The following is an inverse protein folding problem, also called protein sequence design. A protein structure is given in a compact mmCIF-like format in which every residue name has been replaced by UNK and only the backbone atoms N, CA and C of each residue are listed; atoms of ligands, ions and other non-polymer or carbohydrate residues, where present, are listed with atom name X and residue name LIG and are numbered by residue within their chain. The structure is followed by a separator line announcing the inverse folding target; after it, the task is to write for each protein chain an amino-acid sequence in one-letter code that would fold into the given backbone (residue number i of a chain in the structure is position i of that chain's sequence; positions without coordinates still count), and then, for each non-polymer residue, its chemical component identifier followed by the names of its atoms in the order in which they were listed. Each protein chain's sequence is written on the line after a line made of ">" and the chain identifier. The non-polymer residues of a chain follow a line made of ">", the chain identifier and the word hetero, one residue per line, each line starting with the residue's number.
data_IF_627702365042
#
_entry.id   IF_627702365042
#
_cell.length_a   1.000
_cell.length_b   1.000
_cell.length_c   1.000
_cell.angle_alpha   90.00
_cell.angle_beta   90.00
_cell.angle_gamma   90.00
#
_symmetry.space_group_name_H-M   'P 1'
#
loop_
_entity.id
_entity.type
_entity.pdbx_description
1 polymer ?
#
# COMPACT_ATOMS: atom_id res chain seq x y z
N UNK A 1 54.84 16.20 -25.01
CA UNK A 1 53.78 17.61 -25.65
C UNK A 1 52.73 16.79 -25.66
N UNK A 2 51.38 17.71 -25.77
CA UNK A 2 50.20 17.81 -26.02
C UNK A 2 49.60 17.71 -24.57
N UNK A 3 49.18 18.26 -23.80
CA UNK A 3 48.13 18.71 -22.97
C UNK A 3 46.29 18.03 -23.25
N UNK A 4 45.65 17.94 -22.22
CA UNK A 4 44.04 18.00 -22.61
C UNK A 4 43.45 18.53 -21.34
N UNK A 5 43.11 19.36 -20.96
CA UNK A 5 42.67 20.26 -19.95
C UNK A 5 40.90 20.77 -20.08
N UNK A 6 40.33 19.59 -19.89
CA UNK A 6 38.82 19.92 -19.90
C UNK A 6 37.66 19.26 -19.22
N UNK A 7 37.52 19.67 -18.31
CA UNK A 7 36.30 19.15 -17.31
C UNK A 7 35.74 20.95 -17.05
N UNK A 8 34.50 20.84 -17.40
CA UNK A 8 33.57 21.87 -17.10
C UNK A 8 33.00 21.26 -15.58
N UNK A 9 32.87 22.68 -14.58
CA UNK A 9 32.20 22.53 -13.54
C UNK A 9 30.81 23.27 -13.67
N UNK A 10 30.11 22.30 -14.06
CA UNK A 10 28.27 23.35 -14.10
C UNK A 10 28.09 22.69 -12.74
N UNK A 11 28.13 24.22 -11.79
CA UNK A 11 27.53 24.67 -10.95
C UNK A 11 26.20 25.02 -10.85
N UNK A 12 25.04 24.44 -10.70
CA UNK A 12 23.37 24.98 -11.05
C UNK A 12 23.41 25.21 -9.57
N UNK A 13 23.26 26.43 -9.22
CA UNK A 13 23.03 27.05 -8.03
C UNK A 13 21.29 27.35 -7.99
N UNK A 14 20.65 26.16 -7.54
CA UNK A 14 19.22 26.35 -7.46
C UNK A 14 18.79 26.50 -5.95
N UNK A 15 18.24 27.69 -6.12
CA UNK A 15 18.13 28.77 -4.43
C UNK A 15 16.58 28.39 -4.95
N UNK A 16 16.04 27.51 -3.88
CA UNK A 16 14.35 27.43 -3.76
C UNK A 16 14.09 28.12 -2.41
N UNK A 17 14.03 29.51 -1.96
CA UNK A 17 13.24 29.85 -1.60
C UNK A 17 11.93 29.29 -0.37
N UNK A 18 12.26 28.58 0.92
CA UNK A 18 10.86 28.45 1.12
C UNK A 18 9.74 29.29 1.72
N UNK A 19 8.47 29.41 1.66
CA UNK A 19 7.60 30.44 2.26
C UNK A 19 7.05 29.28 2.98
N UNK A 20 7.46 29.41 4.60
CA UNK A 20 5.95 28.74 5.23
C UNK A 20 5.34 29.81 5.41
N UNK A 21 4.08 29.76 5.06
CA UNK A 21 2.68 30.23 5.85
C UNK A 21 1.82 29.30 6.52
N UNK A 22 1.91 29.44 7.53
CA UNK A 22 1.24 28.65 8.81
C UNK A 22 0.08 29.35 8.98
N UNK A 23 -0.80 29.29 8.64
CA UNK A 23 -2.22 30.07 9.05
C UNK A 23 -2.91 28.62 10.38
N UNK A 24 -2.84 29.40 11.41
CA UNK A 24 -3.55 29.12 12.36
C UNK A 24 -4.21 29.61 12.28
N UNK A 25 -6.01 29.10 12.15
CA UNK A 25 -6.80 29.71 12.80
C UNK A 25 -7.69 28.78 13.44
N UNK A 26 -7.19 29.63 14.56
CA UNK A 26 -7.79 28.63 15.71
C UNK A 26 -9.33 29.42 15.91
N UNK A 27 -9.92 28.19 16.60
CA UNK A 27 -11.07 28.16 17.38
C UNK A 27 -12.41 29.52 17.17
N UNK A 28 -13.54 29.08 16.12
CA UNK A 28 -15.13 29.57 16.80
C UNK A 28 -15.79 28.35 17.15
N UNK A 29 -15.78 28.14 18.59
CA UNK A 29 -16.67 27.86 19.30
C UNK A 29 -17.74 28.53 19.40
N UNK A 30 -18.56 27.59 18.58
CA UNK A 30 -20.16 27.57 17.85
C UNK A 30 -21.15 26.81 18.52
N UNK A 31 -21.85 26.48 19.81
CA UNK A 31 -22.80 26.14 20.49
C UNK A 31 -23.39 24.28 19.92
N UNK A 32 -23.16 23.97 20.88
CA UNK A 32 -23.51 22.69 20.96
C UNK A 32 -25.01 22.81 20.95
N UNK A 33 -26.25 22.63 20.00
CA UNK A 33 -27.37 22.38 20.08
C UNK A 33 -27.53 20.62 20.44
N UNK A 34 -27.69 19.90 21.59
CA UNK A 34 -27.70 18.76 22.41
C UNK A 34 -28.66 18.70 22.98
N UNK A 35 -30.04 17.98 22.06
CA UNK A 35 -31.12 17.31 22.94
C UNK A 35 -30.72 16.35 23.91
N UNK A 36 -31.98 16.80 24.85
CA UNK A 36 -31.60 15.88 26.13
C UNK A 36 -31.48 14.12 25.70
N UNK A 37 -31.00 13.12 25.45
CA UNK A 37 -30.78 12.12 25.22
C UNK A 37 -29.75 11.14 26.62
N UNK A 38 -30.61 10.62 27.47
CA UNK A 38 -29.80 9.65 28.46
C UNK A 38 -28.08 8.88 27.57
N UNK A 39 -27.67 8.81 27.88
CA UNK A 39 -26.01 8.16 27.88
C UNK A 39 -26.52 6.41 27.35
N UNK A 40 -26.17 6.16 26.26
CA UNK A 40 -26.31 5.03 26.03
C UNK A 40 -25.28 3.52 26.88
N UNK A 41 -25.32 2.61 27.12
CA UNK A 41 -23.98 2.59 27.91
C UNK A 41 -22.95 1.86 26.35
N UNK A 42 -21.74 2.71 26.79
CA UNK A 42 -20.71 2.67 25.82
C UNK A 42 -20.07 0.76 26.62
N UNK A 43 -20.80 -0.18 26.37
CA UNK A 43 -20.14 -1.38 26.44
C UNK A 43 -19.12 -1.74 25.31
N UNK A 44 -18.21 -1.90 25.73
CA UNK A 44 -16.96 -2.39 25.58
C UNK A 44 -17.04 -2.74 23.81
N UNK A 45 -16.45 -1.60 22.73
CA UNK A 45 -15.66 -2.34 22.07
C UNK A 45 -14.27 -2.76 22.35
N UNK A 46 -14.50 -4.34 22.54
CA UNK A 46 -13.28 -5.36 22.51
C UNK A 46 -13.16 -5.36 20.47
N UNK A 47 -11.95 -5.73 20.03
CA UNK A 47 -11.59 -5.82 18.48
C UNK A 47 -12.82 -6.65 18.41
N UNK A 48 -13.79 -5.65 17.12
CA UNK A 48 -14.41 -6.30 16.45
C UNK A 48 -13.98 -7.17 14.88
N UNK A 49 -13.25 -7.95 15.26
CA UNK A 49 -12.50 -8.57 14.20
C UNK A 49 -12.94 -10.20 14.24
N UNK A 50 -13.96 -10.21 13.54
CA UNK A 50 -14.35 -11.67 12.93
C UNK A 50 -13.35 -12.30 12.77
N UNK A 51 -13.39 -14.18 12.04
CA UNK A 51 -12.43 -14.78 11.55
C UNK A 51 -11.73 -14.24 10.61
N UNK A 52 -10.74 -13.29 10.22
CA UNK A 52 -10.30 -12.81 9.39
C UNK A 52 -9.35 -14.42 8.63
N UNK A 53 -9.69 -14.23 7.21
CA UNK A 53 -9.41 -15.41 6.70
C UNK A 53 -7.89 -15.84 6.70
N UNK A 54 -8.08 -16.79 5.93
CA UNK A 54 -6.19 -17.37 5.45
C UNK A 54 -5.38 -16.00 5.02
N UNK A 55 -6.19 -15.20 4.35
CA UNK A 55 -5.10 -14.37 3.21
C UNK A 55 -4.59 -13.20 4.52
N UNK A 56 -5.41 -12.80 4.94
CA UNK A 56 -5.30 -11.26 6.00
C UNK A 56 -3.94 -12.12 7.33
N UNK A 57 -4.09 -13.60 7.55
CA UNK A 57 -2.60 -13.97 8.44
C UNK A 57 -1.57 -13.68 7.44
N UNK A 58 -1.51 -14.47 6.06
CA UNK A 58 -0.21 -13.63 5.33
C UNK A 58 -0.02 -12.32 5.34
N UNK A 59 -0.96 -11.35 5.24
CA UNK A 59 -0.71 -9.91 5.59
C UNK A 59 0.07 -9.37 6.84
N UNK A 60 -0.76 -10.16 7.65
CA UNK A 60 -0.15 -9.62 9.20
C UNK A 60 1.16 -10.17 9.49
N UNK A 61 1.50 -11.22 8.55
CA UNK A 61 2.44 -12.01 8.68
C UNK A 61 3.74 -11.16 7.90
N UNK A 62 3.51 -10.63 7.09
CA UNK A 62 4.29 -9.98 5.74
C UNK A 62 4.42 -8.39 6.46
N UNK A 63 3.30 -7.94 7.37
CA UNK A 63 3.64 -6.73 7.80
C UNK A 63 4.39 -6.72 8.88
N UNK A 64 4.57 -7.54 9.50
CA UNK A 64 5.60 -7.90 10.91
C UNK A 64 6.60 -8.14 10.45
N UNK A 65 7.22 -8.75 9.19
CA UNK A 65 8.39 -9.07 8.90
C UNK A 65 8.94 -7.87 8.07
N UNK A 66 8.25 -6.92 7.38
CA UNK A 66 8.98 -5.62 7.19
C UNK A 66 9.10 -5.26 7.82
N UNK A 67 8.64 -4.79 9.50
CA UNK A 67 9.01 -4.25 10.93
C UNK A 67 10.10 -4.68 11.07
N UNK A 68 10.14 -6.18 11.34
CA UNK A 68 11.36 -6.22 11.45
C UNK A 68 12.69 -6.10 10.92
N UNK A 69 12.19 -6.33 9.30
CA UNK A 69 13.45 -5.98 8.66
C UNK A 69 14.01 -4.83 8.77
N UNK A 70 13.17 -3.43 8.76
CA UNK A 70 13.42 -2.00 9.11
C UNK A 70 13.91 -1.92 10.93
N UNK A 71 13.75 -2.72 11.42
CA UNK A 71 14.20 -2.62 13.39
C UNK A 71 15.59 -3.37 13.11
N UNK A 72 15.66 -4.33 12.40
CA UNK A 72 17.54 -4.93 12.06
C UNK A 72 18.60 -4.68 11.25
N UNK A 73 17.65 -3.05 10.50
CA UNK A 73 18.83 -2.28 9.90
C UNK A 73 19.03 -2.81 8.17
N UNK A 74 17.95 -4.08 8.00
CA UNK A 74 17.60 -4.29 6.70
C UNK A 74 16.89 -4.51 5.95
N UNK A 75 15.65 -2.89 5.65
CA UNK A 75 15.04 -3.09 4.76
C UNK A 75 14.57 -3.03 3.66
N UNK A 76 15.45 -3.41 2.73
CA UNK A 76 15.39 -3.90 1.47
C UNK A 76 15.39 -5.57 1.40
N UNK A 77 15.80 -6.43 2.38
CA UNK A 77 15.49 -7.72 2.54
C UNK A 77 14.01 -8.31 2.69
N UNK A 78 13.13 -7.52 2.77
CA UNK A 78 11.74 -7.78 2.55
C UNK A 78 11.33 -8.05 1.38
N UNK A 79 12.05 -7.21 0.04
CA UNK A 79 11.70 -7.40 -1.22
C UNK A 79 11.69 -8.72 -1.93
N UNK A 80 13.10 -9.18 -1.12
CA UNK A 80 13.07 -10.85 -1.84
C UNK A 80 11.57 -11.42 -1.21
N UNK A 81 11.36 -11.62 -0.03
CA UNK A 81 10.17 -12.08 0.68
C UNK A 81 9.01 -11.84 -0.29
N UNK A 82 8.74 -11.03 -0.67
CA UNK A 82 7.46 -10.38 -1.23
C UNK A 82 7.84 -10.99 -2.71
N UNK A 83 8.82 -11.20 -3.25
CA UNK A 83 8.51 -11.94 -4.66
C UNK A 83 8.38 -13.76 -4.61
N UNK A 84 9.06 -14.09 -3.23
CA UNK A 84 8.65 -15.33 -2.76
C UNK A 84 7.37 -15.58 -2.64
N UNK A 85 6.60 -14.55 -2.39
CA UNK A 85 5.14 -14.79 -2.04
C UNK A 85 4.02 -14.84 -3.22
N UNK A 86 4.44 -14.12 -4.13
CA UNK A 86 3.97 -13.77 -5.76
C UNK A 86 4.62 -14.87 -6.59
N UNK A 87 5.46 -15.65 -6.05
CA UNK A 87 5.62 -16.90 -6.96
C UNK A 87 4.87 -17.88 -6.65
N UNK A 88 4.35 -17.76 -5.34
CA UNK A 88 3.39 -19.00 -4.47
C UNK A 88 1.63 -18.78 -4.24
N UNK A 89 1.32 -17.75 -4.57
CA UNK A 89 0.18 -16.93 -5.04
C UNK A 89 -0.59 -16.85 -5.96
N UNK A 90 -1.56 -17.01 -5.83
CA UNK A 90 -2.79 -16.69 -7.51
C UNK A 90 -4.31 -16.07 -6.95
N UNK A 91 -3.96 -15.63 -5.41
CA UNK A 91 -4.95 -14.84 -4.85
C UNK A 91 -4.96 -13.53 -4.98
N UNK A 92 -5.56 -12.92 -6.14
CA UNK A 92 -5.61 -11.51 -6.27
C UNK A 92 -5.35 -10.50 -5.33
N UNK A 93 -6.33 -10.91 -4.67
CA UNK A 93 -6.16 -9.79 -2.77
C UNK A 93 -4.85 -9.89 -2.32
N UNK A 94 -4.33 -10.70 -2.13
CA UNK A 94 -2.52 -10.96 -1.85
C UNK A 94 -2.00 -10.30 -3.02
N UNK A 95 -1.92 -10.74 -4.10
CA UNK A 95 -0.95 -10.34 -4.93
C UNK A 95 -1.08 -8.67 -5.08
N UNK A 96 -2.26 -7.98 -5.23
CA UNK A 96 -2.19 -7.35 -5.11
C UNK A 96 -1.76 -6.07 -3.89
N UNK A 97 -1.55 -6.70 -3.07
CA UNK A 97 -1.10 -6.33 -1.60
C UNK A 97 0.57 -6.21 -1.65
N UNK A 98 0.76 -7.47 -2.08
CA UNK A 98 1.92 -7.49 -2.31
C UNK A 98 2.60 -6.60 -3.28
N UNK A 99 2.14 -6.21 -4.24
CA UNK A 99 2.93 -5.33 -5.24
C UNK A 99 2.63 -3.59 -4.73
N UNK A 100 1.82 -3.38 -3.98
CA UNK A 100 1.39 -2.32 -3.27
C UNK A 100 2.65 -1.98 -2.56
N UNK A 101 2.81 -3.24 -1.70
CA UNK A 101 4.24 -3.51 -0.90
C UNK A 101 5.56 -3.06 -1.74
N UNK A 102 5.51 -3.53 -2.57
CA UNK A 102 6.65 -3.69 -3.46
C UNK A 102 7.25 -2.23 -3.86
N UNK A 103 5.99 -1.56 -4.63
CA UNK A 103 6.17 -0.35 -5.16
C UNK A 103 6.41 0.72 -4.12
N UNK A 104 6.15 0.78 -2.68
CA UNK A 104 6.58 1.55 -1.56
C UNK A 104 7.83 1.42 -1.28
N UNK A 105 8.39 0.24 -1.35
CA UNK A 105 9.59 -0.02 -1.17
C UNK A 105 10.65 0.41 -2.03
N UNK A 106 10.09 0.23 -3.34
CA UNK A 106 11.12 1.10 -4.57
C UNK A 106 10.78 2.51 -4.48
N UNK A 107 9.82 2.89 -4.15
CA UNK A 107 10.02 4.59 -3.52
C UNK A 107 11.40 4.78 -2.98
N UNK A 108 12.00 4.08 -1.84
CA UNK A 108 13.01 4.02 -1.47
C UNK A 108 14.41 2.95 -1.57
N UNK A 109 15.36 3.96 -2.35
CA UNK A 109 15.70 5.08 -2.16
C UNK A 109 15.55 5.16 -3.43
N UNK A 110 14.19 6.51 -4.32
CA UNK A 110 14.05 7.06 -5.82
C UNK A 110 14.16 6.36 -6.43
N UNK A 111 13.55 4.86 -6.77
CA UNK A 111 13.09 4.61 -8.21
C UNK A 111 11.75 4.09 -8.37
N UNK A 112 11.21 6.05 -8.21
CA UNK A 112 9.93 5.93 -8.51
C UNK A 112 9.65 5.07 -10.19
N UNK A 113 10.37 4.92 -11.18
CA UNK A 113 10.09 4.20 -12.33
C UNK A 113 9.52 3.01 -12.18
N UNK A 114 10.90 2.01 -11.46
CA UNK A 114 10.09 0.59 -10.96
C UNK A 114 8.53 0.88 -10.09
N UNK A 115 8.54 1.37 -9.75
CA UNK A 115 7.42 1.52 -8.43
C UNK A 115 6.35 1.23 -9.47
N UNK A 116 6.45 2.43 -10.69
CA UNK A 116 5.34 2.97 -11.31
C UNK A 116 5.04 1.11 -12.10
N UNK A 117 6.01 1.09 -12.67
CA UNK A 117 5.87 -0.51 -13.38
C UNK A 117 5.31 -1.69 -13.10
N UNK A 118 5.67 -1.76 -10.98
CA UNK A 118 5.07 -2.66 -10.07
C UNK A 118 3.49 -1.94 -10.55
N UNK A 119 3.13 -0.98 -10.28
CA UNK A 119 1.64 -0.74 -9.76
C UNK A 119 0.53 -0.74 -11.11
N UNK A 120 1.36 -0.52 -12.51
CA UNK A 120 0.99 -1.24 -14.19
C UNK A 120 0.99 -2.54 -14.01
N UNK A 121 2.06 -3.65 -13.39
CA UNK A 121 1.92 -4.98 -13.89
C UNK A 121 0.71 -5.02 -12.58
N UNK A 122 0.46 -4.94 -11.35
CA UNK A 122 -0.95 -4.97 -10.43
C UNK A 122 -2.04 -4.61 -11.04
N UNK A 123 -2.45 -3.51 -11.64
CA UNK A 123 -3.47 -3.36 -11.94
C UNK A 123 -3.95 -4.39 -13.27
N UNK A 124 -3.25 -4.42 -14.13
CA UNK A 124 -3.21 -5.36 -15.06
C UNK A 124 -3.65 -6.89 -14.77
N UNK A 125 -3.00 -7.52 -13.88
CA UNK A 125 -3.90 -8.29 -13.01
C UNK A 125 -5.03 -8.35 -12.25
N UNK A 126 -5.01 -7.25 -11.88
CA UNK A 126 -6.31 -7.11 -10.86
C UNK A 126 -8.03 -7.02 -12.11
N UNK A 127 -7.31 -6.39 -13.10
CA UNK A 127 -8.46 -6.45 -14.20
C UNK A 127 -8.49 -7.55 -15.18
N UNK A 128 -7.65 -8.43 -15.36
CA UNK A 128 -7.78 -9.62 -15.45
C UNK A 128 -8.57 -10.43 -14.82
N UNK A 129 -8.31 -10.50 -13.28
CA UNK A 129 -9.19 -11.42 -12.18
C UNK A 129 -10.10 -10.71 -12.23
N UNK A 130 -10.44 -9.06 -12.56
CA UNK A 130 -11.61 -9.01 -12.56
C UNK A 130 -12.57 -9.46 -13.93
N UNK A 131 -12.21 -9.44 -14.55
CA UNK A 131 -12.62 -9.66 -15.70
C UNK A 131 -13.03 -11.46 -16.07
N UNK A 132 -12.65 -11.81 -15.11
CA UNK A 132 -12.62 -13.65 -15.47
C UNK A 132 -13.98 -13.86 -15.20
N UNK A 133 -15.16 -14.49 -15.65
CA UNK A 133 -15.86 -14.77 -15.50
C UNK A 133 -16.22 -15.76 -14.56
N UNK A 134 -17.66 -15.69 -13.57
CA UNK A 134 -16.92 -16.71 -12.04
C UNK A 134 -17.66 -17.97 -12.30
N UNK A 135 -16.49 -18.95 -12.68
CA UNK A 135 -16.64 -19.99 -13.36
C UNK A 135 -16.88 -20.99 -12.39
N UNK A 136 -18.03 -21.25 -12.80
CA UNK A 136 -18.94 -22.19 -12.25
C UNK A 136 -20.27 -21.91 -11.11
N UNK A 137 -21.36 -21.23 -11.88
CA UNK A 137 -22.59 -21.73 -11.37
C UNK A 137 -22.97 -23.23 -11.44
N UNK A 138 -23.45 -23.97 -10.49
CA UNK A 138 -23.80 -24.94 -11.28
C UNK A 138 -24.82 -25.29 -12.03
N UNK A 139 -24.44 -25.76 -12.99
CA UNK A 139 -25.47 -25.80 -13.80
C UNK A 139 -26.85 -26.73 -13.33
N UNK A 140 -28.04 -25.45 -13.32
CA UNK A 140 -29.39 -26.41 -13.05
C UNK A 140 -29.86 -27.45 -14.12
N UNK A 141 -30.04 -29.12 -13.12
CA UNK A 141 -30.23 -29.96 -13.99
C UNK A 141 -31.61 -30.17 -14.00
N UNK A 142 -32.70 -29.84 -15.01
CA UNK A 142 -33.71 -30.36 -15.48
C UNK A 142 -34.42 -29.29 -15.27
N UNK A 143 -35.22 -28.90 -15.81
CA UNK A 143 -36.67 -28.68 -16.17
C UNK A 143 -37.57 -29.26 -17.40
N UNK A 144 -37.06 -30.73 -17.86
CA UNK A 144 -38.27 -31.16 -18.62
C UNK A 144 -39.31 -31.45 -18.18
N UNK A 145 -40.42 -31.11 -18.58
CA UNK A 145 -41.57 -31.34 -18.16
C UNK A 145 -42.89 -31.02 -19.10
#
# INVERSE_FOLDING_TARGET
>A
MKKAIFSAAMAAVLSVAATAALAQEAQMHGEAQRGDAPPAPHDAMGPMMGPRGPGFAVINDLEQLRRLYALSGHPGEIVAVYHDVLGKTQDPMLRHYVYDSLAREQLKPANPEQAIATLRMSLSEDLAAANKPLHGAPGTPGQAQ
#
